data_IF_119598557610
#
_entry.id   IF_119598557610
#
_cell.length_a   1.000
_cell.length_b   1.000
_cell.length_c   1.000
_cell.angle_alpha   90.00
_cell.angle_beta   90.00
_cell.angle_gamma   90.00
#
_symmetry.space_group_name_H-M   'P 1'
#
loop_
_entity.id
_entity.type
_entity.pdbx_description
1 polymer ?
#
# COMPACT_ATOMS: atom_id res chain seq x y z
N UNK A 1 -14.91 -9.61 16.68
CA UNK A 1 -14.45 -9.95 15.31
C UNK A 1 -13.55 -8.14 14.64
N UNK A 2 -12.51 -8.76 14.08
CA UNK A 2 -11.85 -7.45 13.67
C UNK A 2 -11.94 -7.06 11.96
N UNK A 3 -12.27 -5.93 11.87
CA UNK A 3 -12.39 -5.41 10.87
C UNK A 3 -11.36 -4.50 9.99
N UNK A 4 -10.65 -4.61 8.91
CA UNK A 4 -9.56 -3.97 8.57
C UNK A 4 -10.39 -3.06 7.25
N UNK A 5 -10.22 -1.38 7.66
CA UNK A 5 -10.45 -0.66 6.49
C UNK A 5 -9.44 -0.67 4.76
N UNK A 6 -10.52 -1.27 4.16
CA UNK A 6 -9.48 -1.18 2.87
C UNK A 6 -10.31 -0.54 1.50
N UNK A 7 -9.33 -0.63 0.35
CA UNK A 7 -10.15 0.22 -0.96
C UNK A 7 -11.14 -1.05 -1.90
N UNK A 8 -12.13 -1.49 -1.99
CA UNK A 8 -12.73 -2.30 -3.40
C UNK A 8 -11.77 -1.36 -4.48
N UNK A 9 -11.79 -2.14 -5.50
CA UNK A 9 -11.45 -1.91 -6.98
C UNK A 9 -12.61 -1.03 -7.86
N UNK A 10 -13.50 -0.75 -6.97
CA UNK A 10 -14.63 -0.05 -7.69
C UNK A 10 -14.50 1.56 -6.59
N UNK A 11 -13.59 1.74 -6.33
CA UNK A 11 -12.92 2.53 -5.32
C UNK A 11 -14.08 3.18 -3.93
N UNK A 12 -14.64 2.33 -3.54
CA UNK A 12 -15.38 2.78 -2.08
C UNK A 12 -14.35 1.97 -0.62
N UNK A 13 -14.71 2.13 0.43
CA UNK A 13 -14.70 1.54 1.50
C UNK A 13 -15.16 0.19 1.62
N UNK A 14 -14.47 -0.83 1.91
CA UNK A 14 -14.78 -2.28 2.35
C UNK A 14 -14.10 -2.02 3.72
N UNK A 15 -15.14 -3.14 4.52
CA UNK A 15 -14.52 -3.59 5.84
C UNK A 15 -14.00 -5.01 5.42
N UNK A 16 -13.01 -5.43 5.83
CA UNK A 16 -12.15 -6.71 5.54
C UNK A 16 -12.12 -7.16 6.70
N UNK A 17 -12.78 -8.50 6.48
CA UNK A 17 -12.58 -8.99 7.83
C UNK A 17 -11.42 -9.85 7.96
N UNK A 18 -10.56 -9.79 9.05
CA UNK A 18 -9.32 -10.29 9.80
C UNK A 18 -8.93 -11.00 10.47
N UNK A 19 -7.91 -11.85 10.47
CA UNK A 19 -7.52 -12.70 12.05
C UNK A 19 -6.99 -12.08 12.93
N UNK A 20 -7.26 -12.63 14.03
CA UNK A 20 -6.67 -11.60 15.25
C UNK A 20 -5.34 -11.19 14.95
N UNK A 21 -4.08 -12.27 14.72
CA UNK A 21 -2.85 -12.06 14.45
C UNK A 21 -2.39 -10.98 13.66
N UNK A 22 -3.77 -11.16 12.43
CA UNK A 22 -3.19 -9.70 11.58
C UNK A 22 -4.02 -8.26 12.22
N UNK A 23 -4.69 -8.13 13.26
CA UNK A 23 -5.44 -7.02 14.02
C UNK A 23 -4.64 -6.70 14.33
N UNK A 24 -3.20 -7.18 15.15
CA UNK A 24 -2.18 -6.48 16.15
C UNK A 24 -1.96 -5.91 15.30
N UNK A 25 -1.17 -5.36 13.68
CA UNK A 25 -0.60 -4.74 13.21
C UNK A 25 -1.35 -3.99 11.98
N UNK A 26 -0.51 -2.91 11.75
CA UNK A 26 -1.00 -2.06 10.98
C UNK A 26 -0.29 -1.59 10.25
N UNK A 27 -0.82 -1.19 8.34
CA UNK A 27 0.40 -0.63 7.50
C UNK A 27 0.87 0.76 7.43
N UNK A 28 1.84 1.21 7.94
CA UNK A 28 1.87 2.50 7.52
C UNK A 28 2.99 2.90 6.43
N UNK A 29 2.18 3.87 5.54
CA UNK A 29 3.62 4.59 4.75
C UNK A 29 3.82 5.42 5.43
N UNK A 30 5.26 5.58 5.14
CA UNK A 30 5.99 6.88 5.29
C UNK A 30 6.22 8.14 4.57
N UNK A 31 5.45 9.20 5.40
CA UNK A 31 5.47 10.24 4.11
C UNK A 31 6.56 11.20 4.18
N UNK A 32 7.52 11.25 5.60
CA UNK A 32 8.53 12.17 5.65
C UNK A 32 9.25 11.15 6.75
N UNK A 33 11.11 11.79 6.18
CA UNK A 33 12.11 11.28 7.96
C UNK A 33 12.68 12.49 7.61
N UNK A 34 12.82 12.76 8.79
CA UNK A 34 13.15 14.42 9.61
C UNK A 34 14.20 13.76 10.93
N UNK A 35 15.16 14.85 10.86
CA UNK A 35 15.67 14.94 12.66
C UNK A 35 15.01 16.06 13.10
N UNK A 36 15.29 15.76 14.24
CA UNK A 36 14.11 16.46 15.35
C UNK A 36 15.56 17.57 16.47
N UNK A 37 14.90 18.07 17.16
CA UNK A 37 15.77 18.56 18.11
C UNK A 37 16.31 18.01 18.45
N UNK A 38 17.60 18.14 18.96
CA UNK A 38 18.87 17.10 19.76
C UNK A 38 19.29 16.09 18.80
N UNK A 39 19.00 16.32 17.13
CA UNK A 39 18.97 15.61 16.60
C UNK A 39 18.70 14.17 16.42
N UNK A 40 17.55 13.98 17.03
CA UNK A 40 17.09 12.46 16.65
C UNK A 40 15.74 12.45 15.69
N UNK A 41 16.86 11.16 14.64
CA UNK A 41 16.02 10.80 13.76
C UNK A 41 14.50 10.77 14.14
N UNK A 42 13.20 10.53 13.30
CA UNK A 42 12.17 10.81 13.03
C UNK A 42 11.40 10.25 11.74
N UNK A 43 10.19 9.41 11.75
CA UNK A 43 9.72 9.17 10.69
C UNK A 43 8.29 9.47 10.87
N UNK A 44 7.52 10.58 9.85
CA UNK A 44 6.13 11.09 9.92
C UNK A 44 5.22 9.66 9.24
N UNK A 45 3.93 8.97 9.32
CA UNK A 45 3.54 8.00 8.34
C UNK A 45 2.24 8.65 7.88
N UNK A 46 2.02 8.64 6.92
CA UNK A 46 0.58 9.18 6.10
C UNK A 46 -1.38 8.91 7.24
N UNK A 47 -0.73 8.31 8.32
CA UNK A 47 -2.48 8.50 9.29
C UNK A 47 -1.54 9.11 10.59
N UNK A 48 -0.77 10.10 10.30
CA UNK A 48 -0.28 11.23 11.12
C UNK A 48 0.55 10.89 12.02
N UNK A 49 1.18 9.76 12.63
CA UNK A 49 1.82 9.18 13.51
C UNK A 49 3.05 9.72 13.06
N UNK A 50 4.01 9.81 14.39
CA UNK A 50 5.52 10.29 14.57
C UNK A 50 6.00 9.08 15.31
N UNK A 51 6.91 8.39 14.20
CA UNK A 51 7.91 7.35 15.41
C UNK A 51 8.98 7.57 15.36
N UNK A 52 9.70 7.82 16.55
CA UNK A 52 11.20 8.26 16.68
C UNK A 52 12.49 6.73 16.61
N UNK A 53 13.28 7.09 16.38
CA UNK A 53 14.10 5.84 16.25
C UNK A 53 14.12 4.90 15.00
N UNK A 54 13.62 5.75 13.71
CA UNK A 54 13.20 4.76 12.53
C UNK A 54 14.57 3.60 12.20
N UNK A 55 14.78 2.61 11.61
CA UNK A 55 15.38 2.06 11.34
C UNK A 55 16.40 3.35 10.05
N UNK A 56 17.61 3.30 9.88
CA UNK A 56 18.25 4.03 9.20
C UNK A 56 17.91 3.93 7.54
N UNK A 57 17.52 2.91 7.31
CA UNK A 57 17.23 2.11 6.22
C UNK A 57 15.81 2.65 5.64
N UNK A 58 15.06 3.25 6.18
CA UNK A 58 13.46 3.78 6.23
C UNK A 58 13.59 5.01 5.34
N UNK A 59 13.28 5.12 4.04
CA UNK A 59 13.04 6.36 3.42
C UNK A 59 11.71 6.45 3.29
N UNK A 60 11.42 8.21 2.37
CA UNK A 60 10.13 7.90 2.24
C UNK A 60 9.78 7.18 1.58
N UNK A 61 7.87 7.20 1.32
CA UNK A 61 7.14 6.03 0.42
C UNK A 61 7.18 4.74 1.23
N UNK A 62 8.56 4.01 1.98
CA UNK A 62 8.57 2.94 2.12
C UNK A 62 7.22 2.57 3.21
N UNK A 63 6.92 1.63 3.10
CA UNK A 63 5.74 1.10 4.00
C UNK A 63 6.25 0.34 5.95
N UNK A 64 6.14 0.90 6.43
CA UNK A 64 6.65 0.41 7.98
C UNK A 64 5.32 -0.39 8.64
N UNK A 65 5.48 -1.83 9.42
CA UNK A 65 4.86 -2.86 9.63
C UNK A 65 4.60 -1.71 11.26
N UNK A 66 3.78 -1.41 11.67
CA UNK A 66 3.11 -1.09 13.43
C UNK A 66 2.80 -2.13 14.21
N UNK A 67 3.07 -2.33 15.38
CA UNK A 67 2.68 -2.55 16.14
C UNK A 67 1.55 -1.84 16.60
N UNK A 68 0.50 -2.14 16.67
CA UNK A 68 -0.88 -1.30 17.50
C UNK A 68 -1.02 -1.32 19.16
N UNK A 69 -0.13 -2.24 19.85
CA UNK A 69 -0.14 -2.22 21.33
C UNK A 69 1.02 -1.43 21.79
N UNK A 70 2.21 -1.67 21.27
CA UNK A 70 3.40 -0.49 21.55
C UNK A 70 3.52 0.48 21.08
N UNK A 71 2.92 0.85 19.68
CA UNK A 71 3.58 1.57 18.81
C UNK A 71 5.31 1.73 18.06
N UNK A 72 5.51 0.35 18.21
CA UNK A 72 6.72 0.34 17.37
C UNK A 72 6.70 -0.35 16.30
N UNK A 73 7.91 -0.01 15.40
CA UNK A 73 7.95 -0.78 14.26
C UNK A 73 8.48 -1.69 14.15
N UNK A 74 7.42 -3.31 14.01
CA UNK A 74 8.00 -4.42 13.89
C UNK A 74 9.01 -4.72 12.83
N UNK A 75 8.70 -4.11 11.27
CA UNK A 75 9.33 -4.70 10.27
C UNK A 75 8.78 -3.67 8.82
N UNK A 76 9.37 -3.22 7.78
CA UNK A 76 9.47 -2.38 6.92
C UNK A 76 9.54 -3.24 5.77
N UNK A 77 8.96 -2.51 4.35
CA UNK A 77 8.98 -2.88 3.23
C UNK A 77 9.78 -1.15 2.48
N UNK A 78 10.61 -1.83 1.65
CA UNK A 78 11.58 -0.73 0.80
C UNK A 78 10.25 -0.44 -0.62
N UNK A 79 10.24 0.68 -1.05
CA UNK A 79 9.09 1.36 -2.32
C UNK A 79 10.89 1.26 -3.50
N UNK A 80 10.60 -0.08 -3.66
CA UNK A 80 11.51 -0.68 -4.84
C UNK A 80 10.39 -1.35 -6.22
N UNK A 81 11.19 -1.97 -7.61
CA UNK A 81 10.27 -2.39 -8.15
C UNK A 81 10.49 -3.92 -7.78
N UNK A 82 9.26 -5.08 -7.91
CA UNK A 82 9.30 -6.38 -7.23
C UNK A 82 8.53 -6.07 -6.40
N UNK A 83 7.91 -5.01 -5.36
CA UNK A 83 7.32 -4.87 -4.48
C UNK A 83 5.58 -4.83 -4.86
N UNK A 84 4.64 -5.55 -3.81
CA UNK A 84 3.24 -5.72 -4.25
C UNK A 84 2.71 -4.32 -3.49
N UNK A 85 2.10 -3.64 -4.26
CA UNK A 85 1.57 -1.93 -3.92
C UNK A 85 0.04 -2.42 -4.26
N UNK A 86 -0.74 -1.29 -3.08
CA UNK A 86 -2.06 -0.94 -3.50
C UNK A 86 -2.37 0.32 -3.80
N UNK A 87 -2.99 0.77 -4.41
CA UNK A 87 -3.45 2.16 -5.15
C UNK A 87 -4.72 2.20 -3.72
N UNK A 88 -4.07 3.84 -3.29
CA UNK A 88 -5.18 4.53 -2.24
C UNK A 88 -6.23 5.64 -2.73
N UNK A 89 -5.56 6.09 -4.28
CA UNK A 89 -6.22 6.85 -4.62
C UNK A 89 -6.46 6.92 -6.14
N UNK A 90 -7.24 8.15 -6.96
CA UNK A 90 -7.72 8.37 -8.51
C UNK A 90 -8.25 6.76 -9.44
N UNK A 91 -8.24 7.01 -10.43
CA UNK A 91 -9.10 6.00 -11.12
C UNK A 91 -8.60 4.53 -10.93
N UNK A 92 -7.50 4.15 -10.65
CA UNK A 92 -7.08 2.84 -10.46
C UNK A 92 -7.13 2.51 -9.06
N UNK A 93 -8.15 3.34 -7.86
CA UNK A 93 -8.05 3.25 -6.68
C UNK A 93 -8.72 1.62 -6.70
N UNK A 94 -7.71 1.11 -5.65
CA UNK A 94 -8.10 -0.27 -4.61
C UNK A 94 -7.51 -1.47 -5.86
N UNK A 95 -7.10 -1.19 -6.89
CA UNK A 95 -6.49 -2.01 -7.46
C UNK A 95 -4.87 -2.44 -7.28
N UNK A 96 -4.78 -3.68 -6.98
CA UNK A 96 -3.03 -4.67 -6.66
C UNK A 96 -2.56 -4.94 -7.43
N UNK A 97 -1.31 -4.71 -7.47
CA UNK A 97 0.00 -5.22 -8.90
C UNK A 97 1.05 -4.62 -7.87
N UNK A 98 2.23 -5.47 -8.82
CA UNK A 98 3.41 -5.33 -8.48
C UNK A 98 4.03 -3.77 -9.18
N UNK A 99 5.10 -3.29 -8.39
CA UNK A 99 6.09 -2.01 -9.08
C UNK A 99 6.47 -2.78 -10.22
N UNK A 100 6.58 -2.09 -11.85
CA UNK A 100 7.30 -2.60 -12.67
C UNK A 100 8.59 -1.79 -12.92
N UNK A 101 8.07 -0.37 -13.07
CA UNK A 101 9.06 0.65 -12.93
C UNK A 101 8.71 2.28 -12.25
N UNK A 102 9.63 2.93 -12.75
CA UNK A 102 9.77 4.01 -11.61
C UNK A 102 9.93 5.46 -12.28
N UNK A 103 8.86 5.96 -13.26
CA UNK A 103 9.66 6.85 -14.01
C UNK A 103 9.84 8.53 -13.36
N UNK A 104 10.80 8.89 -13.23
CA UNK A 104 11.23 10.22 -12.74
C UNK A 104 11.21 11.43 -13.48
N UNK A 105 10.63 12.49 -13.19
CA UNK A 105 10.07 13.83 -13.85
C UNK A 105 10.63 14.67 -13.06
N UNK A 106 11.85 15.47 -13.40
CA UNK A 106 12.28 16.36 -12.62
C UNK A 106 11.83 17.74 -12.67
N UNK A 107 11.15 18.25 -10.93
CA UNK A 107 10.10 19.42 -11.22
C UNK A 107 8.40 18.94 -11.94
N UNK A 108 8.26 17.66 -11.50
CA UNK A 108 7.16 17.44 -11.76
C UNK A 108 6.70 15.93 -11.28
N UNK A 109 5.32 15.45 -11.17
CA UNK A 109 5.09 14.17 -10.36
C UNK A 109 5.71 13.15 -11.09
N UNK A 110 6.20 12.21 -10.10
CA UNK A 110 6.70 10.33 -10.49
C UNK A 110 5.43 9.54 -10.67
N UNK A 111 5.44 8.74 -11.85
CA UNK A 111 5.10 8.03 -12.29
C UNK A 111 5.46 7.10 -12.32
N UNK A 112 4.62 5.88 -11.75
CA UNK A 112 4.74 4.06 -11.19
C UNK A 112 4.20 3.32 -11.94
N UNK A 113 4.65 2.34 -12.56
CA UNK A 113 3.54 1.79 -13.74
C UNK A 113 4.09 0.47 -12.83
N UNK A 114 2.69 -0.28 -13.00
CA UNK A 114 2.20 -1.24 -11.74
C UNK A 114 1.15 -2.19 -12.95
N UNK A 115 2.01 -3.84 -12.96
CA UNK A 115 1.20 -4.46 -13.42
C UNK A 115 0.68 -5.73 -12.51
N UNK A 116 -1.01 -5.64 -12.46
CA UNK A 116 -1.46 -6.90 -11.79
C UNK A 116 -1.46 -8.46 -11.79
N UNK A 117 -1.65 -9.26 -11.13
CA UNK A 117 -1.51 -10.54 -11.05
C UNK A 117 -2.19 -11.09 -12.73
N UNK A 118 -3.18 -10.39 -13.39
CA UNK A 118 -3.32 -11.09 -14.99
C UNK A 118 -2.77 -10.04 -15.75
N UNK A 119 -1.57 -9.35 -15.22
CA UNK A 119 -1.20 -9.06 -16.37
C UNK A 119 -1.35 -7.77 -17.13
N UNK A 120 -2.51 -6.96 -16.26
CA UNK A 120 -2.87 -5.92 -16.68
C UNK A 120 -1.98 -5.00 -15.94
N UNK A 121 -1.28 -3.73 -17.00
CA UNK A 121 -0.76 -2.98 -16.95
C UNK A 121 -1.10 -1.24 -16.74
N UNK A 122 -1.10 -0.76 -15.66
CA UNK A 122 -1.81 0.93 -15.42
C UNK A 122 -0.52 1.66 -14.65
N UNK A 123 -0.91 2.95 -14.65
CA UNK A 123 0.15 3.93 -14.19
C UNK A 123 -0.60 4.94 -13.33
N UNK A 124 0.12 5.16 -12.06
CA UNK A 124 -0.66 6.04 -11.36
C UNK A 124 0.63 7.32 -10.68
N UNK A 125 0.14 8.17 -10.31
CA UNK A 125 1.48 9.01 -9.04
C UNK A 125 1.33 7.83 -7.99
N UNK A 126 2.76 8.64 -7.89
CA UNK A 126 3.68 8.08 -6.58
C UNK A 126 3.03 8.52 -5.16
N UNK A 127 2.24 9.40 -5.36
CA UNK A 127 1.59 10.06 -4.68
C UNK A 127 0.27 8.55 -3.72
N UNK A 128 -0.23 8.53 -4.77
CA UNK A 128 -1.42 7.25 -4.97
C UNK A 128 -1.06 5.82 -4.58
N UNK A 129 0.49 5.40 -4.75
CA UNK A 129 0.93 3.88 -4.48
C UNK A 129 1.29 3.57 -2.73
N UNK A 130 0.85 2.78 -1.87
CA UNK A 130 0.92 2.06 -0.77
C UNK A 130 1.75 0.69 -1.33
N UNK A 131 2.69 0.27 -0.35
CA UNK A 131 3.73 -1.23 -0.01
C UNK A 131 2.55 -1.74 0.54
N UNK A 132 2.15 -2.89 -0.16
CA UNK A 132 1.81 -3.73 1.11
C UNK A 132 2.34 -5.13 0.97
N UNK A 133 3.43 -5.87 0.48
CA UNK A 133 4.11 -6.68 0.78
C UNK A 133 5.60 -6.43 -0.13
N UNK A 134 6.23 -7.90 0.26
CA UNK A 134 7.75 -7.89 -0.25
C UNK A 134 7.27 -9.14 -1.22
N UNK A 135 7.99 -8.49 -2.30
CA UNK A 135 7.72 -9.67 -3.51
C UNK A 135 6.58 -9.42 -4.04
N UNK A 136 5.76 -10.63 -4.42
CA UNK A 136 3.89 -10.82 -4.74
C UNK A 136 3.38 -11.09 -3.36
N UNK A 137 4.23 -11.76 -1.90
CA UNK A 137 3.14 -12.05 -0.97
C UNK A 137 3.03 -10.40 -0.36
N UNK A 138 1.66 -10.26 -0.67
CA UNK A 138 1.05 -9.20 0.57
C UNK A 138 1.11 -9.13 2.14
N UNK A 139 1.69 -8.47 2.84
CA UNK A 139 1.48 -8.86 4.22
C UNK A 139 -0.16 -8.34 5.12
N UNK A 140 -0.99 -8.04 4.06
CA UNK A 140 -2.04 -7.99 4.14
C UNK A 140 -3.19 -8.53 3.35
N UNK A 141 -4.20 -9.51 4.19
CA UNK A 141 -5.32 -10.19 3.62
C UNK A 141 -5.82 -8.93 2.68
N UNK A 142 -6.44 -9.32 0.90
CA UNK A 142 -6.99 -8.56 0.15
C UNK A 142 -8.66 -8.73 0.48
N UNK A 143 -9.59 -7.63 0.13
CA UNK A 143 -10.65 -7.83 -0.04
C UNK A 143 -11.10 -8.59 -1.44
N UNK A 144 -12.57 -8.71 -1.38
CA UNK A 144 -12.71 -10.16 -2.54
C UNK A 144 -12.32 -9.40 -3.88
N UNK A 145 -11.57 -10.37 -4.59
CA UNK A 145 -10.99 -10.09 -6.10
C UNK A 145 -9.76 -9.52 -6.13
N UNK A 146 -8.94 -9.37 -4.88
CA UNK A 146 -7.62 -9.66 -4.69
C UNK A 146 -7.25 -8.26 -5.34
N UNK A 147 -7.69 -7.33 -5.36
CA UNK A 147 -7.65 -6.18 -6.37
C UNK A 147 -7.37 -6.20 -7.34
N UNK A 148 -8.17 -7.31 -8.36
CA UNK A 148 -7.95 -7.25 -9.93
C UNK A 148 -9.06 -6.57 -10.13
N UNK A 149 -9.03 -5.42 -11.04
CA UNK A 149 -9.99 -5.11 -11.60
C UNK A 149 -10.17 -5.18 -12.73
N UNK A 150 -11.87 -6.39 -13.20
CA UNK A 150 -12.11 -6.66 -14.19
C UNK A 150 -12.56 -5.47 -15.36
N UNK A 151 -12.76 -5.66 -16.71
CA UNK A 151 -13.28 -5.15 -17.54
C UNK A 151 -14.79 -5.00 -17.14
N UNK A 152 -15.84 -4.10 -17.94
CA UNK A 152 -17.06 -4.37 -17.95
C UNK A 152 -18.02 -5.46 -18.42
N UNK A 153 -16.99 -6.19 -19.41
CA UNK A 153 -17.80 -7.31 -20.14
C UNK A 153 -16.97 -8.51 -19.29
N UNK A 154 -16.11 -8.40 -18.93
CA UNK A 154 -16.07 -9.84 -17.80
C UNK A 154 -16.65 -9.83 -16.43
N UNK A 155 -16.63 -8.61 -16.07
CA UNK A 155 -17.57 -8.08 -14.47
C UNK A 155 -18.95 -8.57 -14.96
N UNK A 156 -20.06 -8.27 -15.96
CA UNK A 156 -21.04 -8.73 -16.70
C UNK A 156 -21.30 -10.25 -16.61
N UNK A 157 -20.17 -10.83 -17.39
CA UNK A 157 -19.83 -11.94 -17.83
C UNK A 157 -19.90 -13.13 -16.37
N UNK A 158 -19.42 -12.81 -15.18
CA UNK A 158 -19.02 -13.99 -14.10
C UNK A 158 -20.00 -13.00 -13.28
N UNK A 159 -21.49 -11.88 -13.40
CA UNK A 159 -22.46 -11.94 -13.10
C UNK A 159 -23.51 -12.64 -13.45
N UNK A 160 -23.39 -12.87 -14.66
CA UNK A 160 -24.43 -13.90 -15.44
C UNK A 160 -24.47 -15.25 -15.36
N UNK A 161 -22.93 -15.72 -14.86
CA UNK A 161 -22.80 -17.15 -14.35
C UNK A 161 -23.34 -17.54 -13.37
N UNK A 162 -23.57 -16.72 -12.02
CA UNK A 162 -24.02 -16.55 -11.21
C UNK A 162 -25.51 -16.33 -10.91
#
# INVERSE_FOLDING_TARGET
>A
MHPRLLYNTKGRFVLHKIVKEEASYKLCRVKKVQRGPKGIPYCITHDGRTIRYPDPEIKTNDTVRLDLATGKILDFVKFEPGNTVMISGGNNMGRVGTISHRERHPGSFEIVHIKDAVGHSFNTRLENVMVVGKGNKPWISLPKGNGIKLSINEDRNARMVK
#
